data_IF_977275500389
#
_entry.id   IF_977275500389
#
_cell.length_a   1.000
_cell.length_b   1.000
_cell.length_c   1.000
_cell.angle_alpha   90.00
_cell.angle_beta   90.00
_cell.angle_gamma   90.00
#
_symmetry.space_group_name_H-M   'P 1'
#
loop_
_entity.id
_entity.type
_entity.pdbx_description
1 polymer ?
#
# COMPACT_ATOMS: atom_id res chain seq x y z
N UNK A 1 -14.48 -23.19 -6.99
CA UNK A 1 -13.92 -22.20 -5.46
C UNK A 1 -12.40 -21.52 -6.67
N UNK A 2 -12.30 -20.35 -6.25
CA UNK A 2 -11.17 -19.68 -6.56
C UNK A 2 -10.20 -19.92 -5.48
N UNK A 3 -9.12 -20.54 -6.01
CA UNK A 3 -8.13 -20.72 -5.04
C UNK A 3 -7.44 -19.38 -4.56
N UNK A 4 -7.29 -19.10 -3.00
CA UNK A 4 -6.77 -17.56 -2.58
C UNK A 4 -5.39 -17.94 -2.07
N UNK A 5 -4.31 -17.47 -2.61
CA UNK A 5 -2.67 -18.10 -2.21
C UNK A 5 -2.58 -16.60 -1.44
N UNK A 6 -1.52 -16.77 -0.45
CA UNK A 6 -0.68 -15.29 -0.13
C UNK A 6 0.65 -15.72 -0.75
N UNK A 7 1.25 -14.32 -1.00
CA UNK A 7 2.46 -13.82 -1.40
C UNK A 7 3.06 -13.17 -0.99
N UNK A 8 4.88 -12.83 -1.25
CA UNK A 8 5.03 -11.33 -0.20
C UNK A 8 4.63 -10.05 -1.94
N UNK A 9 4.71 -8.81 -1.10
CA UNK A 9 4.46 -7.74 -1.66
C UNK A 9 5.66 -7.79 -2.83
N UNK A 10 5.53 -7.21 -3.70
CA UNK A 10 6.59 -6.45 -5.01
C UNK A 10 6.23 -5.35 -5.38
N UNK A 11 7.11 -4.79 -5.95
CA UNK A 11 7.51 -3.38 -6.17
C UNK A 11 6.27 -2.76 -7.49
N UNK A 12 6.34 -3.79 -8.15
CA UNK A 12 5.01 -3.71 -9.11
C UNK A 12 3.40 -3.95 -8.60
N UNK A 13 3.56 -4.28 -7.18
CA UNK A 13 2.12 -4.18 -6.39
C UNK A 13 1.43 -2.80 -6.31
N UNK A 14 2.76 -1.62 -6.18
CA UNK A 14 3.02 -0.13 -5.26
C UNK A 14 1.83 0.59 -5.99
N UNK A 15 1.46 0.46 -7.38
CA UNK A 15 0.63 1.35 -8.12
C UNK A 15 -0.82 0.73 -8.25
N UNK A 16 -1.37 -0.14 -7.55
CA UNK A 16 -2.12 -0.79 -7.25
C UNK A 16 -2.82 -0.35 -5.93
N UNK A 17 -1.85 -0.59 -4.89
CA UNK A 17 -1.78 -0.23 -3.63
C UNK A 17 -2.10 1.79 -3.14
N UNK A 18 -1.50 2.41 -4.52
CA UNK A 18 -1.95 3.58 -4.58
C UNK A 18 -2.80 3.98 -4.82
N UNK A 19 -3.60 3.40 -5.49
CA UNK A 19 -5.40 3.42 -6.14
C UNK A 19 -5.81 3.14 -5.31
N UNK A 20 -5.74 1.91 -4.70
CA UNK A 20 -6.83 2.10 -3.52
C UNK A 20 -6.70 3.07 -2.25
N UNK A 21 -5.07 3.53 -1.52
CA UNK A 21 -4.57 4.57 -1.08
C UNK A 21 -5.68 5.68 -1.45
N UNK A 22 -6.09 6.18 -2.68
CA UNK A 22 -6.61 7.54 -3.16
C UNK A 22 -7.99 6.87 -3.48
N UNK A 23 -8.56 5.95 -2.83
CA UNK A 23 -10.20 5.66 -2.36
C UNK A 23 -10.77 6.50 -1.33
N UNK A 24 -11.22 7.61 -2.13
CA UNK A 24 -12.30 8.51 -0.74
C UNK A 24 -13.38 7.38 0.01
N UNK A 25 -13.77 6.82 -0.15
CA UNK A 25 -14.67 6.03 0.79
C UNK A 25 -14.04 5.00 1.76
N UNK A 26 -12.81 4.53 1.19
CA UNK A 26 -11.97 3.70 1.53
C UNK A 26 -11.05 5.06 3.05
N UNK A 27 -10.97 5.89 2.59
CA UNK A 27 -10.10 7.04 3.26
C UNK A 27 -11.82 7.27 4.26
N UNK A 28 -12.89 7.58 4.46
CA UNK A 28 -13.38 7.78 5.14
C UNK A 28 -13.82 6.49 5.94
N UNK A 29 -13.66 5.31 5.91
CA UNK A 29 -14.11 3.83 6.93
C UNK A 29 -12.33 4.16 7.51
N UNK A 30 -11.56 4.30 7.21
CA UNK A 30 -10.33 3.87 7.61
C UNK A 30 -10.10 4.95 8.99
N UNK A 31 -9.56 3.87 10.05
CA UNK A 31 -9.18 4.69 11.83
C UNK A 31 -7.85 5.24 11.02
N UNK A 32 -7.06 5.15 10.24
CA UNK A 32 -5.94 5.66 10.01
C UNK A 32 -5.72 5.79 8.77
N UNK A 33 -5.46 7.30 8.16
CA UNK A 33 -5.00 7.46 6.93
C UNK A 33 -3.40 8.36 6.76
N UNK A 34 -3.12 8.17 5.32
CA UNK A 34 -2.36 9.40 4.71
C UNK A 34 -3.07 10.78 5.18
N UNK A 35 -2.48 11.44 5.44
CA UNK A 35 -2.48 13.09 4.99
C UNK A 35 -2.75 13.57 3.65
N UNK A 36 -2.06 13.35 3.12
CA UNK A 36 -2.52 13.22 1.22
C UNK A 36 -2.34 12.04 0.75
N UNK A 37 -3.36 11.34 0.48
CA UNK A 37 -3.24 10.27 -0.25
C UNK A 37 -3.12 10.23 -1.44
N UNK A 38 -2.80 11.40 -2.09
CA UNK A 38 -2.34 11.50 -3.59
C UNK A 38 -0.60 11.60 -3.86
N UNK A 39 -0.24 11.79 -2.36
CA UNK A 39 1.27 12.08 -2.74
C UNK A 39 1.83 10.86 -2.90
N UNK A 40 2.10 10.86 -4.24
CA UNK A 40 2.92 9.20 -4.84
C UNK A 40 4.35 9.29 -4.57
N UNK A 41 5.43 10.60 -3.76
CA UNK A 41 6.96 9.95 -3.31
C UNK A 41 6.81 9.92 -1.71
N UNK A 42 5.75 10.35 -1.01
CA UNK A 42 5.48 10.08 0.43
C UNK A 42 5.17 8.68 0.30
N UNK A 43 4.28 8.14 -0.36
CA UNK A 43 3.66 6.60 -0.30
C UNK A 43 5.01 6.22 -0.48
N UNK A 44 5.67 6.37 -1.72
CA UNK A 44 6.84 5.42 -2.30
C UNK A 44 7.84 5.24 -1.46
N UNK A 45 8.03 6.84 -0.45
CA UNK A 45 9.17 6.41 0.24
C UNK A 45 8.69 5.51 1.91
N UNK A 46 7.63 5.96 2.04
CA UNK A 46 6.88 4.88 3.05
C UNK A 46 6.93 2.97 2.78
N UNK A 47 6.82 2.81 1.47
CA UNK A 47 6.91 1.70 1.15
C UNK A 47 8.33 1.14 0.77
N UNK A 48 9.14 1.74 -0.04
CA UNK A 48 10.44 1.52 -0.16
C UNK A 48 11.26 1.33 1.28
N UNK A 49 10.84 1.86 2.22
CA UNK A 49 11.45 1.36 3.58
C UNK A 49 10.96 -0.21 4.29
N UNK A 50 9.85 -0.34 3.81
CA UNK A 50 9.19 -1.77 3.87
C UNK A 50 9.88 -3.02 2.91
N UNK A 51 10.20 -2.63 1.54
CA UNK A 51 10.48 -3.60 1.10
C UNK A 51 11.76 -3.61 1.06
N UNK A 52 12.63 -2.47 1.71
CA UNK A 52 14.04 -2.95 1.63
C UNK A 52 14.44 -3.23 3.29
N UNK A 53 13.55 -3.65 3.86
CA UNK A 53 13.50 -4.70 5.46
C UNK A 53 13.70 -5.95 5.91
N UNK A 54 14.66 -6.38 5.71
CA UNK A 54 15.08 -7.60 5.57
C UNK A 54 14.38 -8.29 7.19
N UNK A 55 13.93 -7.62 7.97
CA UNK A 55 12.84 -8.18 8.91
C UNK A 55 11.51 -8.21 8.67
N UNK A 56 11.18 -7.89 7.63
CA UNK A 56 9.64 -8.05 7.45
C UNK A 56 9.80 -9.36 6.97
N UNK A 57 9.04 -10.51 6.70
CA UNK A 57 8.53 -11.48 6.25
C UNK A 57 7.46 -11.60 5.39
#
# INVERSE_FOLDING_TARGET
MSNIMLRNVMEDDLPVFFKLQQDQDANHMAAFTSKDPGDWNSFLTHWNKILENKDII
#
